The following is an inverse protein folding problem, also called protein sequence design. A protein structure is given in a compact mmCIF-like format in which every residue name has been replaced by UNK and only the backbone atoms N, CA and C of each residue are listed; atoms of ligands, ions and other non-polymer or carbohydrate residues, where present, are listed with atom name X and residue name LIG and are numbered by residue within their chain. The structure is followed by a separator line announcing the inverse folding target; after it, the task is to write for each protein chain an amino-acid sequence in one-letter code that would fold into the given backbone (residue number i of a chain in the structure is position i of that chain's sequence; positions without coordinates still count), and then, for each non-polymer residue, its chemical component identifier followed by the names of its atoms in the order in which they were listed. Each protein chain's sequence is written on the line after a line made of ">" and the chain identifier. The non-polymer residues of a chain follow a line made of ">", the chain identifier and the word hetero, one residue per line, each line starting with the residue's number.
data_IF_716574266370
#
_entry.id   IF_716574266370
#
_cell.length_a   1.000
_cell.length_b   1.000
_cell.length_c   1.000
_cell.angle_alpha   90.00
_cell.angle_beta   90.00
_cell.angle_gamma   90.00
#
_symmetry.space_group_name_H-M   'P 1'
#
loop_
_entity.id
_entity.type
_entity.pdbx_description
1 polymer ?
#
# COMPACT_ATOMS: atom_id res chain seq x y z
N UNK A 1 -8.70 36.89 1.16
CA UNK A 1 -10.00 35.25 1.90
C UNK A 1 -9.76 34.71 0.49
N UNK A 2 -9.29 33.54 0.36
CA UNK A 2 -9.34 32.55 -0.90
C UNK A 2 -10.11 31.74 -0.44
N UNK A 3 -10.80 30.99 -1.41
CA UNK A 3 -11.75 30.22 -1.35
C UNK A 3 -10.88 28.57 -1.15
N UNK A 4 -11.19 28.13 -0.57
CA UNK A 4 -10.55 26.31 0.08
C UNK A 4 -11.29 25.77 -0.94
N UNK A 5 -10.27 25.09 -1.23
CA UNK A 5 -10.14 24.01 -2.36
C UNK A 5 -11.20 22.94 -1.76
N UNK A 6 -12.13 22.43 -3.21
CA UNK A 6 -13.43 21.60 -3.02
C UNK A 6 -12.94 20.28 -2.30
N UNK A 7 -13.33 19.24 -1.67
CA UNK A 7 -13.09 18.42 -0.96
C UNK A 7 -13.21 17.01 -2.14
N UNK A 8 -12.00 15.88 -2.18
CA UNK A 8 -12.19 15.00 -2.56
C UNK A 8 -13.39 14.23 -1.52
N UNK A 9 -14.55 13.91 -2.59
CA UNK A 9 -15.26 13.21 -2.34
C UNK A 9 -15.37 11.97 -0.83
N UNK A 10 -15.76 12.21 0.29
CA UNK A 10 -15.94 10.78 1.18
C UNK A 10 -16.22 9.52 0.26
N UNK A 11 -15.72 8.72 0.03
CA UNK A 11 -16.38 6.86 -0.61
C UNK A 11 -17.67 7.37 0.03
N UNK A 12 -18.73 6.59 -1.06
CA UNK A 12 -19.71 6.04 -0.94
C UNK A 12 -19.59 4.81 -0.66
N UNK A 13 -20.54 4.34 0.57
CA UNK A 13 -20.63 2.91 0.87
C UNK A 13 -21.79 1.95 -0.15
N UNK A 14 -20.89 1.38 -1.23
CA UNK A 14 -21.84 0.67 -2.18
C UNK A 14 -22.51 -0.47 -1.23
N UNK A 15 -23.41 -0.41 -0.53
CA UNK A 15 -24.47 -1.44 -0.60
C UNK A 15 -25.11 -2.18 -1.47
N UNK A 16 -23.98 -3.26 -1.90
CA UNK A 16 -24.71 -4.26 -3.15
C UNK A 16 -24.85 -5.15 -2.32
N UNK A 17 -26.44 -5.21 -1.76
CA UNK A 17 -27.64 -6.45 -1.54
C UNK A 17 -27.22 -7.99 -2.43
N UNK A 18 -26.52 -8.32 -2.15
CA UNK A 18 -26.92 -9.82 -2.58
C UNK A 18 -27.98 -10.58 -2.07
N UNK A 19 -28.97 -11.21 -2.78
CA UNK A 19 -30.19 -12.23 -2.06
C UNK A 19 -29.50 -13.22 -1.75
N UNK A 20 -29.85 -13.91 -0.26
CA UNK A 20 -29.56 -15.33 -0.09
C UNK A 20 -30.76 -16.21 -0.44
N UNK A 21 -29.93 -16.85 -1.18
CA UNK A 21 -30.67 -18.28 -1.29
C UNK A 21 -30.61 -19.30 0.26
N UNK A 22 -31.84 -20.11 0.71
CA UNK A 22 -31.48 -20.89 1.67
C UNK A 22 -31.51 -22.36 1.17
N UNK A 23 -29.99 -22.52 2.21
CA UNK A 23 -29.30 -23.83 2.12
C UNK A 23 -30.11 -25.09 2.57
N UNK A 24 -30.25 -25.98 1.75
CA UNK A 24 -31.13 -27.12 2.17
C UNK A 24 -30.44 -28.06 3.23
N UNK A 25 -30.62 -28.43 4.90
CA UNK A 25 -30.07 -29.34 4.83
C UNK A 25 -30.10 -31.07 4.82
N UNK A 26 -29.30 -31.64 4.40
CA UNK A 26 -29.06 -33.18 4.92
C UNK A 26 -27.72 -33.49 3.85
N UNK A 27 -26.83 -34.24 4.29
CA UNK A 27 -26.11 -35.31 3.80
C UNK A 27 -25.04 -35.09 4.57
N UNK A 28 -24.62 -35.97 5.32
CA UNK A 28 -23.70 -37.11 5.73
C UNK A 28 -22.04 -36.89 6.01
N UNK A 29 -21.87 -37.53 6.91
CA UNK A 29 -20.17 -38.14 7.63
C UNK A 29 -19.29 -37.81 6.85
N UNK A 30 -18.05 -36.82 7.16
CA UNK A 30 -16.85 -37.03 6.50
C UNK A 30 -15.81 -36.26 7.49
N UNK A 31 -14.82 -37.43 7.95
CA UNK A 31 -13.78 -37.50 9.03
C UNK A 31 -13.35 -35.78 9.04
N UNK A 32 -12.91 -34.86 9.53
CA UNK A 32 -12.09 -33.68 10.09
C UNK A 32 -10.76 -34.62 9.89
N UNK A 33 -10.11 -34.17 8.95
CA UNK A 33 -8.88 -34.18 8.72
C UNK A 33 -8.34 -32.78 10.19
N UNK A 34 -7.52 -33.11 10.87
CA UNK A 34 -6.80 -31.75 11.28
C UNK A 34 -5.66 -30.84 10.53
N UNK A 35 -5.64 -30.07 10.51
CA UNK A 35 -4.43 -29.08 9.73
C UNK A 35 -3.31 -29.09 10.62
N UNK A 36 -2.52 -30.00 10.19
CA UNK A 36 -1.09 -30.45 10.48
C UNK A 36 -0.56 -28.56 11.08
N UNK A 37 -0.26 -28.56 11.99
CA UNK A 37 0.44 -27.92 12.65
C UNK A 37 2.23 -27.67 12.23
N UNK A 38 2.24 -26.53 11.48
CA UNK A 38 3.81 -26.19 11.60
C UNK A 38 4.45 -26.50 12.98
N UNK A 39 5.59 -27.41 13.41
CA UNK A 39 6.22 -27.26 14.02
C UNK A 39 6.99 -25.63 14.02
N UNK A 40 7.40 -24.74 14.98
CA UNK A 40 8.28 -23.53 14.76
C UNK A 40 9.82 -23.99 14.47
N UNK A 41 10.35 -24.95 13.47
CA UNK A 41 11.87 -25.44 13.21
C UNK A 41 11.94 -23.82 12.36
N UNK A 42 13.26 -23.12 13.92
CA UNK A 42 14.16 -21.76 13.19
C UNK A 42 14.56 -21.82 11.97
N UNK A 43 13.40 -20.95 11.22
CA UNK A 43 14.00 -20.95 9.89
C UNK A 43 15.18 -19.71 10.02
N UNK A 44 16.31 -20.39 9.44
CA UNK A 44 17.69 -19.58 9.27
C UNK A 44 17.31 -18.51 7.95
N UNK A 45 17.33 -16.94 8.12
CA UNK A 45 16.74 -16.22 7.06
C UNK A 45 16.87 -16.50 5.63
N UNK A 46 16.67 -16.42 4.86
CA UNK A 46 16.52 -16.81 3.47
C UNK A 46 17.03 -16.03 3.22
N UNK A 47 18.37 -16.02 2.21
CA UNK A 47 19.42 -15.01 2.07
C UNK A 47 18.82 -14.49 0.61
N UNK A 48 17.58 -14.83 0.03
CA UNK A 48 16.67 -13.98 -1.02
C UNK A 48 16.06 -12.54 -0.14
N UNK A 49 15.82 -12.88 1.17
CA UNK A 49 15.72 -11.25 1.98
C UNK A 49 15.95 -10.62 2.26
N UNK A 50 17.43 -11.30 2.64
CA UNK A 50 18.68 -9.91 2.74
C UNK A 50 19.34 -9.03 1.73
N UNK A 51 18.92 -9.49 0.28
CA UNK A 51 19.57 -8.33 -0.57
C UNK A 51 18.92 -7.73 -0.73
N UNK A 52 19.81 -6.10 -1.04
CA UNK A 52 18.47 -5.16 -1.16
C UNK A 52 17.69 -5.21 -2.12
N UNK A 53 16.13 -4.85 -2.11
CA UNK A 53 15.61 -4.60 -3.74
C UNK A 53 16.08 -3.74 -4.80
N UNK A 54 16.31 -4.41 -5.76
CA UNK A 54 15.83 -3.57 -7.28
C UNK A 54 15.01 -2.56 -6.99
N UNK A 55 15.18 -1.64 -8.37
CA UNK A 55 14.06 -0.67 -8.48
C UNK A 55 13.35 -1.51 -8.91
N UNK A 56 12.10 -1.25 -8.50
CA UNK A 56 10.83 -1.73 -9.15
C UNK A 56 9.71 -1.38 -9.54
N UNK A 57 8.96 -1.69 -10.90
CA UNK A 57 7.50 -0.82 -10.79
C UNK A 57 6.56 -1.78 -10.88
N UNK A 58 5.97 -1.59 -9.92
CA UNK A 58 4.69 -2.64 -9.17
C UNK A 58 3.05 -1.86 -9.55
N UNK A 59 2.45 -2.65 -9.06
CA UNK A 59 0.91 -2.54 -9.30
C UNK A 59 -0.15 -3.17 -8.00
N UNK A 60 -1.39 -2.49 -7.59
CA UNK A 60 -2.16 -3.32 -7.11
C UNK A 60 -3.11 -4.53 -7.69
N UNK A 61 -3.38 -5.29 -7.00
CA UNK A 61 -4.44 -6.10 -7.47
C UNK A 61 -5.47 -5.45 -7.65
N UNK A 62 -6.46 -5.66 -9.03
CA UNK A 62 -8.06 -5.36 -9.47
C UNK A 62 -8.95 -6.27 -8.30
N UNK A 63 -9.46 -5.30 -7.23
CA UNK A 63 -10.41 -5.89 -6.40
C UNK A 63 -9.24 -6.65 -5.51
N UNK A 64 -10.22 -8.03 -5.40
CA UNK A 64 -9.71 -9.43 -5.29
C UNK A 64 -8.77 -10.60 -6.04
N UNK A 65 -8.83 -9.60 -7.65
CA UNK A 65 -7.90 -10.44 -8.10
C UNK A 65 -6.67 -10.05 -8.73
N UNK A 66 -5.20 -10.80 -8.77
CA UNK A 66 -4.32 -10.84 -9.24
C UNK A 66 -4.70 -10.46 -10.92
N UNK A 67 -4.61 -11.75 -11.39
CA UNK A 67 -4.59 -11.76 -13.02
C UNK A 67 -6.30 -11.64 -12.95
N UNK A 68 -6.34 -10.54 -14.49
CA UNK A 68 -7.67 -10.00 -14.55
C UNK A 68 -7.36 -9.45 -15.85
N UNK A 69 -8.97 -9.90 -16.63
CA UNK A 69 -9.04 -9.65 -17.79
C UNK A 69 -8.29 -10.44 -19.20
N UNK A 70 -7.76 -11.27 -18.68
CA UNK A 70 -6.85 -12.47 -19.70
C UNK A 70 -5.45 -12.30 -19.66
N UNK A 71 -4.76 -11.43 -18.53
CA UNK A 71 -4.00 -10.59 -18.95
C UNK A 71 -3.02 -11.36 -17.03
N UNK A 72 -1.50 -11.60 -17.17
CA UNK A 72 -1.17 -12.19 -16.53
C UNK A 72 -0.38 -11.43 -15.36
N UNK A 73 -0.19 -10.59 -14.62
CA UNK A 73 0.03 -9.76 -13.68
C UNK A 73 1.38 -9.60 -13.78
N UNK A 74 1.78 -10.67 -13.53
CA UNK A 74 3.39 -11.10 -12.99
C UNK A 74 3.96 -10.72 -14.33
N UNK A 75 3.48 -10.80 -15.60
CA UNK A 75 4.07 -10.46 -17.11
C UNK A 75 4.39 -9.02 -16.86
N UNK A 76 3.74 -8.07 -16.24
CA UNK A 76 3.54 -6.32 -16.10
C UNK A 76 4.30 -6.07 -15.06
N UNK A 77 4.50 -6.50 -13.77
CA UNK A 77 4.60 -5.54 -12.84
C UNK A 77 5.20 -6.52 -11.84
N UNK A 78 6.43 -5.86 -11.30
CA UNK A 78 7.74 -6.34 -10.47
C UNK A 78 7.00 -6.73 -9.04
N UNK A 79 5.97 -6.03 -8.74
CA UNK A 79 6.08 -5.40 -6.90
C UNK A 79 4.25 -5.97 -7.34
N UNK A 80 3.64 -6.65 -6.18
CA UNK A 80 2.05 -6.59 -5.82
C UNK A 80 1.39 -6.20 -4.61
N UNK A 81 0.42 -4.88 -4.32
CA UNK A 81 0.07 -4.29 -3.11
C UNK A 81 -1.17 -4.83 -3.41
N UNK A 82 -1.59 -5.34 -2.53
CA UNK A 82 -3.10 -5.56 -1.97
C UNK A 82 -3.74 -4.37 -2.06
N UNK A 83 -4.61 -4.16 -2.45
CA UNK A 83 -5.54 -3.11 -2.77
C UNK A 83 -6.48 -3.11 -1.57
N UNK A 84 -7.08 -3.75 -0.99
CA UNK A 84 -8.17 -3.58 -0.01
C UNK A 84 -7.38 -4.79 1.27
N UNK A 85 -7.00 -5.97 0.50
CA UNK A 85 -6.87 -7.44 1.17
C UNK A 85 -6.22 -7.21 2.71
N UNK A 86 -5.21 -6.39 2.23
CA UNK A 86 -4.07 -6.30 3.44
C UNK A 86 -4.18 -5.53 4.44
N UNK A 87 -5.59 -4.53 4.09
CA UNK A 87 -5.76 -3.20 5.34
C UNK A 87 -6.51 -4.60 6.36
N UNK A 88 -6.59 -4.33 7.93
CA UNK A 88 -6.42 -4.87 8.82
C UNK A 88 -8.33 -5.09 8.89
N UNK A 89 -8.84 -4.24 8.81
CA UNK A 89 -10.75 -4.26 8.65
C UNK A 89 -11.08 -5.01 7.54
N UNK A 90 -10.26 -5.67 6.39
CA UNK A 90 -10.52 -6.56 5.65
C UNK A 90 -10.37 -8.26 6.51
N UNK A 91 -9.28 -8.16 7.33
CA UNK A 91 -8.73 -9.13 7.73
C UNK A 91 -9.37 -9.68 9.07
N UNK A 92 -9.43 -8.77 9.40
CA UNK A 92 -10.21 -8.74 11.12
C UNK A 92 -11.44 -7.67 11.26
N UNK A 93 -12.64 -8.38 10.98
CA UNK A 93 -13.66 -7.17 11.45
C UNK A 93 -14.42 -6.59 12.43
N UNK A 94 -13.75 -7.51 13.69
CA UNK A 94 -13.91 -6.48 14.89
C UNK A 94 -13.04 -7.00 15.68
N UNK A 95 -12.67 -5.85 17.05
CA UNK A 95 -11.57 -6.72 18.06
C UNK A 95 -11.47 -7.96 18.62
N UNK A 96 -12.78 -8.75 18.18
CA UNK A 96 -13.04 -10.08 19.06
C UNK A 96 -13.32 -11.13 18.12
N UNK A 97 -13.18 -10.74 16.48
CA UNK A 97 -13.77 -11.91 15.13
C UNK A 97 -12.23 -12.45 14.96
N UNK A 98 -12.22 -13.94 14.81
CA UNK A 98 -11.09 -14.33 14.03
C UNK A 98 -10.92 -13.91 12.61
N UNK A 99 -9.66 -13.81 12.51
CA UNK A 99 -8.92 -13.44 11.07
C UNK A 99 -9.23 -13.98 10.14
N UNK A 100 -9.67 -13.58 9.22
CA UNK A 100 -9.79 -14.40 7.63
C UNK A 100 -8.52 -13.82 6.32
N UNK A 101 -8.22 -14.67 6.17
CA UNK A 101 -6.59 -14.14 5.77
C UNK A 101 -6.90 -15.01 4.02
N UNK A 102 -7.87 -15.81 3.91
CA UNK A 102 -7.63 -16.37 2.60
C UNK A 102 -7.67 -15.43 1.50
N UNK A 103 -8.03 -14.21 1.36
CA UNK A 103 -7.48 -13.20 -0.06
C UNK A 103 -6.70 -12.81 -0.12
N UNK A 104 -6.03 -12.64 1.47
CA UNK A 104 -4.52 -12.05 1.42
C UNK A 104 -3.08 -13.28 0.70
N UNK A 105 -3.62 -14.67 1.86
CA UNK A 105 -2.67 -15.80 1.54
C UNK A 105 -2.62 -16.34 -0.12
N UNK A 106 -4.19 -16.32 -0.83
CA UNK A 106 -4.00 -16.11 -2.32
C UNK A 106 -3.21 -15.02 -3.07
N UNK A 107 -2.74 -14.08 -2.31
CA UNK A 107 -1.99 -12.85 -2.73
C UNK A 107 -0.60 -12.73 -2.69
N UNK A 108 -0.12 -13.28 -1.72
CA UNK A 108 1.00 -13.71 -1.23
C UNK A 108 1.56 -15.11 -1.66
N UNK A 109 0.62 -16.25 -1.62
CA UNK A 109 1.22 -16.84 -2.50
C UNK A 109 1.38 -16.55 -3.72
N UNK A 110 0.64 -16.07 -5.01
CA UNK A 110 0.53 -15.36 -6.10
C UNK A 110 2.17 -14.61 -6.09
N UNK A 111 1.77 -13.83 -5.14
CA UNK A 111 3.69 -13.10 -5.45
C UNK A 111 4.93 -13.97 -4.97
N UNK A 112 5.00 -14.94 -4.51
CA UNK A 112 5.81 -15.77 -4.36
C UNK A 112 6.02 -17.16 -5.09
N UNK A 113 5.06 -17.88 -6.03
CA UNK A 113 4.82 -18.25 -6.96
C UNK A 113 5.51 -17.55 -8.31
N UNK A 114 5.41 -16.32 -8.34
CA UNK A 114 6.21 -15.30 -9.55
C UNK A 114 7.18 -14.66 -9.36
N UNK A 115 7.67 -15.00 -8.00
CA UNK A 115 8.73 -14.05 -7.91
C UNK A 115 9.06 -12.89 -7.88
N UNK A 116 7.64 -12.37 -7.67
CA UNK A 116 7.31 -10.81 -7.62
C UNK A 116 7.45 -10.32 -5.97
N UNK A 117 7.71 -9.14 -6.04
CA UNK A 117 7.70 -8.49 -4.62
C UNK A 117 6.46 -8.36 -3.65
N UNK A 118 6.41 -8.48 -3.02
CA UNK A 118 5.08 -8.43 -2.17
C UNK A 118 4.94 -6.95 -1.28
N UNK A 119 4.25 -6.38 -1.01
CA UNK A 119 4.09 -5.29 -0.16
C UNK A 119 2.59 -5.52 0.12
N UNK A 120 2.79 -5.25 2.10
CA UNK A 120 1.71 -5.14 2.58
C UNK A 120 1.24 -3.53 2.94
N UNK A 121 -0.18 -3.56 2.59
CA UNK A 121 -0.44 -2.07 3.04
C UNK A 121 -1.69 -2.61 3.58
N UNK A 122 -2.27 -1.97 4.77
CA UNK A 122 -0.77 -1.14 5.95
C UNK A 122 -1.19 -1.88 6.91
N UNK A 123 -0.42 -1.45 7.91
CA UNK A 123 -0.62 -2.06 9.38
C UNK A 123 -1.25 -1.19 10.28
N UNK A 124 -1.06 -0.06 10.12
CA UNK A 124 -1.67 0.78 10.99
C UNK A 124 -2.53 2.17 10.24
N UNK A 125 -3.75 2.21 10.44
CA UNK A 125 -4.11 3.70 9.86
C UNK A 125 -5.55 3.83 10.63
N UNK A 126 -5.84 4.92 10.36
CA UNK A 126 -7.51 5.66 10.98
C UNK A 126 -8.57 5.20 9.91
N UNK A 127 -8.21 4.46 8.93
CA UNK A 127 -9.57 4.41 8.16
C UNK A 127 -9.39 3.04 7.82
N UNK A 128 -10.83 2.37 7.67
CA UNK A 128 -11.13 0.28 7.49
C UNK A 128 -10.12 -0.11 8.50
N UNK A 129 -10.24 0.08 9.77
CA UNK A 129 -9.72 -0.83 10.87
C UNK A 129 -10.92 -1.66 11.57
N UNK A 130 -10.50 -2.60 12.49
CA UNK A 130 -11.50 -3.20 13.39
C UNK A 130 -12.20 -2.56 13.86
N UNK A 131 -13.58 -2.88 14.16
CA UNK A 131 -14.49 -2.03 14.86
C UNK A 131 -14.53 -2.96 16.41
N UNK A 132 -14.66 -2.09 17.27
CA UNK A 132 -14.77 -2.22 19.09
C UNK A 132 -13.33 -1.72 19.38
N UNK A 133 -13.20 -2.28 20.86
CA UNK A 133 -12.26 -1.38 21.75
C UNK A 133 -10.94 -2.29 21.78
N UNK A 134 -10.11 -1.57 20.58
CA UNK A 134 -8.87 -2.40 19.80
C UNK A 134 -7.82 -1.41 21.10
N UNK A 135 -7.12 -2.67 21.54
CA UNK A 135 -5.86 -2.29 22.76
C UNK A 135 -4.49 -2.98 21.99
N UNK A 136 -3.49 -2.53 22.96
CA UNK A 136 -2.37 -2.40 22.09
C UNK A 136 -1.97 -4.11 21.99
N UNK A 137 -2.46 -4.67 22.45
CA UNK A 137 -2.35 -6.47 22.28
C UNK A 137 -3.34 -6.99 21.33
N UNK A 138 -4.04 -6.54 20.55
CA UNK A 138 -4.34 -6.35 19.19
C UNK A 138 -4.18 -5.90 17.88
N UNK A 139 -3.13 -4.56 17.85
CA UNK A 139 -2.02 -4.12 16.86
C UNK A 139 -1.00 -5.39 17.13
N UNK A 140 -0.72 -5.16 18.02
CA UNK A 140 1.07 -6.03 18.48
C UNK A 140 0.64 -7.75 17.60
N UNK A 141 -0.80 -8.26 17.74
CA UNK A 141 -1.14 -9.82 17.55
C UNK A 141 -1.45 -9.55 16.05
N UNK A 142 -1.86 -8.14 15.49
CA UNK A 142 -2.49 -8.32 14.44
C UNK A 142 -1.23 -8.30 13.01
N UNK A 143 -0.03 -7.50 14.15
CA UNK A 143 1.61 -7.15 13.01
C UNK A 143 2.11 -9.19 13.39
N UNK A 144 1.58 -9.22 14.94
CA UNK A 144 2.76 -10.59 14.96
C UNK A 144 2.31 -11.59 13.66
N UNK A 145 1.04 -11.89 13.73
CA UNK A 145 0.20 -12.75 12.82
C UNK A 145 0.39 -13.08 11.34
N UNK A 146 0.60 -11.23 11.02
CA UNK A 146 0.82 -11.51 9.80
C UNK A 146 2.41 -11.99 9.51
N UNK A 147 3.48 -11.09 10.13
CA UNK A 147 4.70 -11.29 9.70
C UNK A 147 5.22 -12.71 9.80
N UNK A 148 4.55 -13.94 10.77
CA UNK A 148 4.83 -14.93 10.65
C UNK A 148 3.88 -15.80 9.73
N UNK A 149 2.57 -15.28 9.53
CA UNK A 149 2.25 -16.05 8.22
C UNK A 149 2.63 -15.57 6.99
N UNK A 150 3.18 -13.79 7.00
CA UNK A 150 3.98 -13.77 5.52
C UNK A 150 5.26 -13.41 5.45
N UNK A 151 6.62 -14.57 5.87
CA UNK A 151 8.18 -14.11 6.46
C UNK A 151 8.65 -13.65 6.00
N UNK A 152 8.35 -13.52 3.97
CA UNK A 152 8.68 -12.85 2.89
C UNK A 152 8.61 -11.56 2.59
N UNK A 153 7.25 -10.85 3.53
CA UNK A 153 7.28 -9.77 3.20
C UNK A 153 8.17 -8.71 2.94
N UNK A 154 8.56 -7.68 1.90
CA UNK A 154 9.75 -6.85 1.91
C UNK A 154 9.67 -5.47 2.30
N UNK A 155 8.19 -5.25 1.78
CA UNK A 155 7.84 -3.78 1.98
C UNK A 155 6.77 -3.95 2.78
N UNK A 156 6.93 -2.67 3.41
CA UNK A 156 5.06 -2.25 5.18
C UNK A 156 4.93 -1.40 5.21
N UNK A 157 4.01 -1.11 4.46
CA UNK A 157 3.74 0.79 4.70
C UNK A 157 2.94 0.55 6.53
N UNK A 158 4.20 0.65 7.20
CA UNK A 158 3.55 0.48 8.83
C UNK A 158 2.20 1.44 8.96
N UNK A 159 2.71 3.09 9.01
CA UNK A 159 1.37 3.95 9.01
C UNK A 159 1.31 4.48 8.17
N UNK A 160 0.03 4.24 7.91
CA UNK A 160 -0.45 5.52 6.63
C UNK A 160 -1.64 6.27 6.84
N UNK A 161 -1.05 7.92 6.40
CA UNK A 161 -2.00 8.71 6.28
C UNK A 161 -1.81 9.28 8.08
N UNK A 162 -1.17 9.41 8.38
CA UNK A 162 -1.22 10.34 10.18
C UNK A 162 -1.77 11.38 10.12
N UNK A 163 -1.55 12.11 11.40
CA UNK A 163 -2.55 13.26 11.37
C UNK A 163 -1.44 14.49 10.44
N UNK A 164 -2.19 15.60 10.27
CA UNK A 164 -3.58 15.65 10.17
C UNK A 164 -5.11 14.59 9.26
N UNK A 165 -4.68 13.75 8.70
CA UNK A 165 -5.17 13.17 7.74
C UNK A 165 -6.08 12.20 8.13
N UNK A 166 -5.70 11.21 9.10
CA UNK A 166 -6.44 10.30 9.91
C UNK A 166 -5.61 9.53 11.19
N UNK A 167 -6.70 9.66 12.00
CA UNK A 167 -6.04 8.92 13.16
C UNK A 167 -6.52 7.67 14.06
N UNK A 168 -6.07 6.44 14.36
CA UNK A 168 -6.40 5.12 14.37
C UNK A 168 -7.28 5.54 15.81
N UNK A 169 -8.38 5.04 15.97
CA UNK A 169 -9.17 4.99 16.97
C UNK A 169 -8.45 4.57 18.33
N UNK A 170 -7.66 3.74 18.12
CA UNK A 170 -6.86 2.62 19.12
C UNK A 170 -5.32 3.79 19.34
N UNK A 171 -5.21 4.80 18.57
CA UNK A 171 -4.01 5.87 19.00
C UNK A 171 -3.51 6.20 20.34
N UNK A 172 -4.29 6.02 21.39
CA UNK A 172 -4.17 6.45 22.90
C UNK A 172 -3.85 4.73 23.19
N UNK A 173 -4.54 4.11 22.61
CA UNK A 173 -3.94 2.68 23.41
C UNK A 173 -2.57 1.85 23.06
N UNK A 174 -2.00 2.87 22.02
CA UNK A 174 -0.22 2.40 21.56
C UNK A 174 0.28 3.42 22.02
N UNK A 175 -0.06 4.12 23.00
CA UNK A 175 1.01 4.98 22.90
C UNK A 175 0.87 6.85 22.65
N UNK A 176 -0.30 7.09 22.67
CA UNK A 176 -1.27 8.66 22.43
C UNK A 176 -1.32 9.26 20.94
N UNK A 177 -2.47 10.22 21.06
CA UNK A 177 -2.64 10.23 19.63
C UNK A 177 -3.17 11.44 19.35
N UNK A 178 -2.63 12.21 20.18
CA UNK A 178 -2.90 13.83 20.13
C UNK A 178 -2.22 14.90 19.15
N UNK A 179 -2.22 15.59 19.17
CA UNK A 179 -1.07 16.55 17.87
C UNK A 179 0.34 17.13 18.61
N UNK A 180 1.36 16.63 17.89
CA UNK A 180 2.78 16.37 18.50
C UNK A 180 3.03 15.37 19.55
N UNK A 181 1.89 14.66 19.54
CA UNK A 181 2.49 12.91 20.51
C UNK A 181 2.73 11.74 19.24
N UNK A 182 3.60 11.85 18.84
CA UNK A 182 3.92 10.92 17.76
C UNK A 182 4.63 9.01 18.10
N UNK A 183 4.61 9.21 19.41
CA UNK A 183 4.83 7.85 20.14
C UNK A 183 4.05 6.98 20.24
N UNK A 184 3.01 7.12 19.27
CA UNK A 184 2.23 5.30 18.39
C UNK A 184 2.44 5.30 17.34
N UNK A 185 2.96 6.25 16.61
CA UNK A 185 4.13 5.77 15.21
C UNK A 185 5.30 5.16 15.85
N UNK A 186 5.97 5.67 16.70
CA UNK A 186 6.80 5.08 16.82
C UNK A 186 7.28 3.77 17.48
N UNK A 187 6.10 3.60 18.15
CA UNK A 187 5.72 1.94 18.84
C UNK A 187 5.53 1.11 17.41
N UNK A 188 4.51 1.79 16.77
CA UNK A 188 3.87 0.77 15.42
C UNK A 188 5.12 0.40 14.65
N UNK A 189 6.04 1.28 14.64
CA UNK A 189 7.59 0.96 13.62
C UNK A 189 8.73 -0.36 14.25
N UNK A 190 8.45 0.41 16.22
CA UNK A 190 9.57 -0.76 16.57
C UNK A 190 8.80 -2.29 16.87
N UNK A 191 7.39 -2.43 17.24
CA UNK A 191 6.83 -4.00 17.03
C UNK A 191 7.32 -4.34 15.54
N UNK A 192 6.71 -3.71 14.10
CA UNK A 192 6.78 -4.13 13.01
C UNK A 192 8.36 -4.43 12.61
N UNK A 193 9.64 -3.91 13.39
CA UNK A 193 11.16 -4.58 13.19
C UNK A 193 10.68 -5.47 13.98
N UNK A 194 10.09 -5.22 15.25
CA UNK A 194 10.64 -7.12 15.44
C UNK A 194 9.84 -8.01 15.31
N UNK A 195 8.67 -8.03 14.52
CA UNK A 195 8.00 -8.91 14.19
C UNK A 195 8.45 -9.44 12.67
N UNK A 196 8.89 -8.52 11.72
CA UNK A 196 9.17 -8.33 10.60
C UNK A 196 10.20 -7.70 10.17
N UNK A 197 11.38 -8.48 10.87
CA UNK A 197 13.01 -7.90 11.28
C UNK A 197 13.12 -7.27 9.59
N UNK A 198 13.61 -8.23 8.51
CA UNK A 198 14.01 -8.20 7.20
C UNK A 198 13.15 -7.09 6.14
N UNK A 199 11.52 -6.65 6.39
CA UNK A 199 11.35 -5.91 5.66
C UNK A 199 11.30 -4.21 5.54
N UNK A 200 11.76 -3.63 4.67
CA UNK A 200 11.46 -2.07 4.34
C UNK A 200 10.22 -1.66 5.20
N UNK A 201 10.38 -0.68 6.36
CA UNK A 201 9.34 -0.33 7.10
C UNK A 201 8.91 1.16 6.76
N UNK A 202 7.71 1.58 6.17
CA UNK A 202 7.37 3.03 5.46
C UNK A 202 6.72 3.65 6.46
N UNK A 203 7.01 4.97 6.24
CA UNK A 203 5.96 6.05 7.07
C UNK A 203 5.20 6.46 5.61
N UNK A 204 3.89 6.17 5.05
CA UNK A 204 3.33 6.65 4.20
C UNK A 204 2.09 7.93 4.14
N UNK A 205 2.27 8.84 3.30
CA UNK A 205 1.09 9.54 3.17
C UNK A 205 1.04 9.88 1.79
N UNK A 206 -0.34 11.13 1.71
CA UNK A 206 -0.93 11.63 0.39
C UNK A 206 -0.54 12.92 0.30
N UNK A 207 -0.64 13.65 -0.73
CA UNK A 207 -0.04 15.54 -0.52
C UNK A 207 1.08 15.88 -0.25
N UNK A 208 1.80 14.81 0.36
CA UNK A 208 3.19 15.24 0.89
C UNK A 208 4.09 15.59 -0.38
N UNK A 209 3.72 15.64 -1.82
CA UNK A 209 4.60 15.94 -3.38
C UNK A 209 4.14 16.69 -3.70
N UNK A 210 2.74 17.25 -3.54
CA UNK A 210 1.77 18.50 -3.98
C UNK A 210 2.11 19.19 -3.61
N UNK A 211 1.66 19.48 -2.21
CA UNK A 211 1.65 20.87 -1.34
C UNK A 211 2.72 21.11 -0.15
N UNK A 212 3.18 22.08 -0.31
CA UNK A 212 4.86 22.85 0.34
C UNK A 212 4.48 22.27 2.30
N UNK A 213 3.11 22.31 2.04
CA UNK A 213 2.66 22.78 3.88
C UNK A 213 3.01 21.49 4.34
N UNK A 214 2.17 20.46 3.38
CA UNK A 214 1.97 19.23 4.04
C UNK A 214 3.51 18.29 3.84
N UNK A 215 4.50 18.90 2.98
CA UNK A 215 5.17 18.41 2.51
C UNK A 215 6.41 18.33 3.80
N UNK A 216 5.99 19.90 3.96
CA UNK A 216 6.93 20.35 5.36
C UNK A 216 6.38 19.66 6.71
N UNK A 217 5.33 19.58 7.14
CA UNK A 217 4.44 18.84 8.38
C UNK A 217 5.05 17.07 8.07
N UNK A 218 4.73 16.79 6.87
CA UNK A 218 5.41 15.12 6.92
C UNK A 218 7.05 14.58 7.19
N UNK A 219 7.61 15.56 6.88
CA UNK A 219 9.29 16.09 7.41
C UNK A 219 9.10 16.01 8.68
N UNK A 220 7.95 16.78 9.02
CA UNK A 220 8.84 17.04 10.65
C UNK A 220 7.73 15.94 11.54
N UNK A 221 6.85 15.44 11.00
CA UNK A 221 6.44 14.28 11.76
C UNK A 221 7.48 12.33 11.57
N UNK A 222 8.53 13.13 10.49
CA UNK A 222 9.53 11.68 9.89
C UNK A 222 10.93 12.11 11.17
N UNK A 223 10.71 13.42 11.16
CA UNK A 223 11.76 13.56 12.34
C UNK A 223 11.31 13.63 13.87
N UNK A 224 10.62 13.85 14.29
CA UNK A 224 9.72 13.55 15.75
C UNK A 224 9.46 12.23 15.72
N UNK A 225 9.06 11.18 14.67
CA UNK A 225 9.62 9.67 15.37
C UNK A 225 10.60 8.98 15.03
N UNK A 226 11.71 9.47 14.29
CA UNK A 226 13.08 9.48 14.65
C UNK A 226 13.63 9.73 16.13
N UNK A 227 13.20 10.94 16.35
CA UNK A 227 13.63 11.04 17.29
C UNK A 227 13.29 10.40 18.84
N UNK A 228 12.39 9.61 18.73
CA UNK A 228 11.78 8.88 19.57
C UNK A 228 11.81 7.24 19.37
N UNK A 229 13.42 7.31 18.31
CA UNK A 229 13.56 6.06 18.49
C UNK A 229 12.58 4.72 17.19
N UNK A 230 12.33 5.49 16.20
CA UNK A 230 11.19 4.73 15.42
C UNK A 230 12.39 4.19 14.32
N UNK A 231 12.33 2.99 13.99
CA UNK A 231 13.23 2.46 12.79
C UNK A 231 12.55 2.64 11.44
N UNK A 232 12.41 3.98 11.26
CA UNK A 232 12.10 4.48 9.93
C UNK A 232 13.03 4.24 8.70
N UNK A 233 12.72 2.77 8.42
CA UNK A 233 13.91 3.05 6.99
C UNK A 233 13.61 3.79 5.32
N UNK A 234 12.04 3.98 5.12
CA UNK A 234 11.79 4.86 3.84
C UNK A 234 10.43 5.75 4.12
N UNK A 235 10.45 6.72 3.23
CA UNK A 235 9.17 7.92 3.43
C UNK A 235 8.09 7.17 1.77
N UNK A 236 6.94 7.21 1.96
CA UNK A 236 5.84 7.02 1.01
C UNK A 236 5.30 8.30 0.65
N UNK A 237 5.03 8.40 -0.65
CA UNK A 237 4.51 9.21 -1.11
C UNK A 237 3.15 8.80 -2.33
N UNK A 238 2.01 9.15 -1.72
CA UNK A 238 1.00 8.52 -2.63
C UNK A 238 0.88 8.52 -3.91
N UNK A 239 0.72 10.07 -4.62
CA UNK A 239 0.84 10.66 -5.42
C UNK A 239 0.02 10.61 -5.77
N UNK A 240 -1.59 10.87 -5.51
CA UNK A 240 -2.40 11.15 -6.27
C UNK A 240 -3.08 12.49 -6.73
N UNK A 241 -2.32 13.25 -6.66
CA UNK A 241 -3.06 14.75 -6.69
C UNK A 241 -2.19 15.34 -8.14
N UNK A 242 -1.37 14.43 -9.03
CA UNK A 242 -0.30 14.91 -9.81
C UNK A 242 -0.91 15.35 -11.33
N UNK A 243 -2.58 14.95 -11.43
CA UNK A 243 -2.78 14.91 -12.62
C UNK A 243 -2.82 16.13 -13.32
N UNK A 244 -2.60 17.43 -12.72
CA UNK A 244 -2.41 18.66 -13.27
C UNK A 244 -0.97 18.94 -14.26
N UNK A 245 -1.67 19.59 -15.32
CA UNK A 245 -0.44 20.07 -16.36
C UNK A 245 0.60 20.20 -16.00
N UNK A 246 0.35 21.31 -14.97
CA UNK A 246 1.77 21.80 -14.37
C UNK A 246 2.53 21.34 -12.87
N UNK A 247 2.16 19.90 -12.86
CA UNK A 247 2.45 19.30 -11.19
C UNK A 247 4.23 18.77 -11.03
N UNK A 248 4.40 18.44 -12.20
CA UNK A 248 5.52 18.04 -12.25
C UNK A 248 7.34 18.94 -11.37
N UNK A 249 7.29 20.02 -11.95
CA UNK A 249 8.25 20.67 -11.66
C UNK A 249 8.04 20.64 -9.77
N UNK A 250 7.22 21.06 -9.40
CA UNK A 250 6.56 21.02 -7.95
C UNK A 250 6.45 20.07 -7.05
N UNK A 251 6.08 18.38 -8.03
CA UNK A 251 6.90 17.56 -7.60
C UNK A 251 7.75 17.08 -7.39
N UNK A 252 8.65 17.02 -8.31
CA UNK A 252 10.18 17.12 -8.69
C UNK A 252 10.52 17.63 -6.85
N UNK A 253 10.65 19.15 -6.96
CA UNK A 253 10.97 19.88 -5.96
C UNK A 253 10.82 19.56 -4.40
N UNK A 254 9.42 18.95 -3.96
CA UNK A 254 9.29 18.36 -2.81
C UNK A 254 9.70 17.31 -2.64
N UNK A 255 9.89 16.37 -3.56
CA UNK A 255 9.77 15.09 -3.47
C UNK A 255 11.85 15.12 -3.31
N UNK A 256 12.68 16.05 -3.77
CA UNK A 256 14.02 16.13 -3.47
C UNK A 256 13.93 16.63 -2.08
N UNK A 257 12.99 17.84 -1.80
CA UNK A 257 13.24 18.48 -0.53
C UNK A 257 13.20 17.02 0.63
N UNK A 258 12.07 16.39 0.48
CA UNK A 258 11.66 14.69 1.39
C UNK A 258 12.65 14.29 1.33
N UNK A 259 13.29 13.74 0.17
CA UNK A 259 14.70 13.27 0.47
C UNK A 259 15.66 13.41 1.11
N UNK A 260 15.57 14.79 0.94
CA UNK A 260 17.28 15.69 1.29
C UNK A 260 17.24 15.98 3.05
N UNK A 261 15.85 16.82 2.88
CA UNK A 261 15.48 16.72 4.60
C UNK A 261 15.48 15.60 5.60
N UNK A 262 14.72 14.38 4.78
CA UNK A 262 14.41 13.31 5.94
C UNK A 262 15.74 12.46 6.00
N UNK A 263 16.67 12.32 4.69
CA UNK A 263 17.67 11.78 4.57
C UNK A 263 17.30 10.09 4.39
N UNK A 264 16.20 10.06 4.04
CA UNK A 264 15.44 8.38 3.94
C UNK A 264 15.30 8.53 2.27
N UNK A 265 15.31 7.27 1.87
CA UNK A 265 14.59 6.61 0.21
C UNK A 265 13.29 6.90 0.36
N UNK A 266 13.02 7.28 -1.39
CA UNK A 266 11.85 7.53 -1.36
C UNK A 266 10.85 6.17 -2.08
N UNK A 267 10.17 5.81 -1.66
CA UNK A 267 8.72 5.14 -2.54
C UNK A 267 7.80 6.00 -3.07
N UNK A 268 7.32 5.79 -4.34
CA UNK A 268 5.45 6.41 -4.90
C UNK A 268 4.88 4.94 -4.62
N UNK A 269 4.13 5.06 -3.90
CA UNK A 269 3.23 4.11 -2.92
C UNK A 269 2.14 3.61 -4.00
N UNK A 270 1.20 4.83 -4.71
CA UNK A 270 -0.27 4.54 -4.83
C UNK A 270 -0.20 5.74 -5.97
N UNK A 271 0.74 5.80 -7.32
CA UNK A 271 0.86 6.81 -8.48
C UNK A 271 -0.42 6.40 -9.28
N UNK A 272 -1.48 7.29 -9.23
CA UNK A 272 -2.13 7.47 -10.72
C UNK A 272 -2.29 8.43 -11.04
N UNK A 273 -2.70 8.91 -12.74
CA UNK A 273 -3.16 10.03 -13.02
C UNK A 273 -4.78 10.18 -13.35
N UNK A 274 -5.45 10.72 -12.79
CA UNK A 274 -7.23 10.72 -13.44
C UNK A 274 -7.00 11.83 -14.34
N UNK A 275 -7.09 10.96 -15.66
CA UNK A 275 -7.24 11.81 -17.20
C UNK A 275 -7.86 10.82 -17.92
N UNK A 276 -8.87 11.27 -18.39
CA UNK A 276 -9.66 10.64 -19.67
C UNK A 276 -9.01 10.99 -20.94
N UNK A 277 -8.50 11.86 -21.31
CA UNK A 277 -7.99 12.16 -22.45
C UNK A 277 -6.04 10.96 -22.01
N UNK A 278 -6.36 10.02 -23.34
CA UNK A 278 -4.87 9.48 -23.46
C UNK A 278 -3.57 10.19 -23.63
N UNK A 279 -3.74 11.51 -24.53
CA UNK A 279 -2.42 12.12 -24.77
C UNK A 279 -1.74 13.04 -23.26
N UNK A 280 -2.38 13.69 -22.53
CA UNK A 280 -2.40 14.05 -21.51
C UNK A 280 -2.28 13.17 -19.95
N UNK A 281 -2.71 11.61 -20.31
CA UNK A 281 -2.26 11.26 -19.42
C UNK A 281 -0.82 10.23 -19.74
N UNK A 282 -0.72 10.07 -21.21
CA UNK A 282 0.79 10.03 -21.53
C UNK A 282 1.74 11.02 -21.22
N UNK A 283 1.33 12.28 -21.68
CA UNK A 283 2.53 13.31 -21.13
C UNK A 283 2.86 13.29 -19.83
N UNK A 284 1.69 12.71 -18.49
CA UNK A 284 2.36 13.11 -17.24
C UNK A 284 2.94 11.54 -17.28
N UNK A 285 2.63 10.62 -17.13
CA UNK A 285 3.61 9.10 -17.27
C UNK A 285 4.69 9.72 -17.67
N UNK A 286 5.32 9.67 -19.06
CA UNK A 286 6.52 10.56 -19.68
C UNK A 286 7.36 10.98 -18.80
N UNK A 287 6.56 12.44 -18.29
CA UNK A 287 7.54 13.29 -16.99
C UNK A 287 7.78 12.80 -16.14
N UNK A 288 6.87 12.38 -15.44
CA UNK A 288 7.06 11.86 -14.01
C UNK A 288 7.92 10.56 -13.85
N UNK A 289 7.52 9.60 -14.88
CA UNK A 289 8.78 8.17 -14.36
C UNK A 289 9.63 8.23 -15.08
N UNK A 290 10.21 9.51 -16.40
CA UNK A 290 11.65 9.67 -16.39
C UNK A 290 12.03 10.36 -15.23
N UNK A 291 11.34 11.18 -14.36
CA UNK A 291 12.14 11.08 -13.50
C UNK A 291 12.66 10.58 -12.38
N UNK A 292 11.04 9.21 -11.85
CA UNK A 292 11.44 8.20 -11.01
C UNK A 292 12.24 6.96 -11.27
N UNK A 293 12.40 7.20 -12.46
CA UNK A 293 13.70 5.85 -12.67
C UNK A 293 14.67 6.04 -12.96
N UNK A 294 14.99 7.34 -13.42
CA UNK A 294 16.70 8.18 -13.51
C UNK A 294 17.21 8.52 -11.81
N UNK A 295 16.00 8.49 -10.99
CA UNK A 295 16.40 9.63 -9.00
C UNK A 295 16.84 8.16 -8.87
N UNK A 296 18.28 8.03 -8.13
CA UNK A 296 18.48 6.66 -7.32
C UNK A 296 17.87 6.77 -6.11
N UNK A 297 17.77 8.05 -5.28
CA UNK A 297 16.80 7.58 -4.08
C UNK A 297 15.47 7.25 -4.15
N UNK A 298 14.92 7.24 -5.68
CA UNK A 298 13.42 6.71 -5.41
C UNK A 298 13.49 5.06 -6.19
N UNK A 299 13.10 4.41 -4.74
CA UNK A 299 13.61 2.80 -4.75
C UNK A 299 12.54 1.90 -5.49
N UNK A 300 11.47 2.46 -5.57
CA UNK A 300 10.18 1.42 -6.53
C UNK A 300 8.60 2.70 -6.56
N UNK A 301 7.93 2.27 -7.61
CA UNK A 301 6.57 3.19 -7.96
C UNK A 301 5.57 1.97 -8.12
N UNK A 302 4.86 2.14 -7.40
CA UNK A 302 3.28 1.32 -7.34
C UNK A 302 2.28 1.95 -7.97
N UNK A 303 1.87 1.71 -8.80
CA UNK A 303 0.99 2.44 -10.49
C UNK A 303 -0.62 1.82 -9.40
N UNK A 304 -1.31 2.93 -8.66
CA UNK A 304 -2.49 2.54 -8.07
C UNK A 304 -4.11 2.48 -8.80
N UNK A 305 -3.58 1.16 -9.87
CA UNK A 305 -4.78 0.04 -10.16
C UNK A 305 -4.23 0.38 -12.28
N UNK A 306 -4.76 -0.49 -12.46
CA UNK A 306 -4.27 -0.31 -14.48
C UNK A 306 -5.75 -0.88 -15.01
N UNK A 307 -6.68 -1.25 -14.75
CA UNK A 307 -8.11 -1.43 -15.20
C UNK A 307 -9.21 -0.42 -15.47
N UNK A 308 -8.88 0.37 -16.64
CA UNK A 308 -10.47 1.41 -16.51
C UNK A 308 -11.55 1.00 -16.03
N UNK A 309 -12.08 2.03 -15.11
CA UNK A 309 -13.20 2.00 -14.45
C UNK A 309 -13.72 0.83 -13.33
N UNK A 310 -11.83 0.28 -13.04
CA UNK A 310 -11.85 -0.60 -11.80
C UNK A 310 -11.28 -0.22 -10.66
N UNK A 311 -10.81 1.14 -10.70
CA UNK A 311 -9.64 1.95 -10.46
C UNK A 311 -10.54 2.64 -9.53
N UNK A 312 -10.15 3.12 -7.87
CA UNK A 312 -10.76 4.29 -6.99
C UNK A 312 -10.71 5.68 -7.55
N UNK A 313 -10.06 5.83 -8.84
CA UNK A 313 -9.84 7.46 -9.51
C UNK A 313 -10.65 6.93 -10.75
N UNK A 314 -11.83 7.54 -11.08
CA UNK A 314 -12.51 6.82 -12.22
C UNK A 314 -11.58 6.85 -13.72
N UNK A 315 -10.87 7.53 -14.01
CA UNK A 315 -9.98 8.05 -15.30
C UNK A 315 -8.58 7.13 -15.34
N UNK A 316 -7.69 6.41 -14.34
CA UNK A 316 -6.85 6.53 -14.19
C UNK A 316 -5.88 5.28 -14.88
N UNK A 317 -6.97 4.24 -14.92
CA UNK A 317 -6.82 2.73 -15.67
C UNK A 317 -5.66 2.77 -16.79
N UNK A 318 -5.05 2.11 -17.09
CA UNK A 318 -4.08 1.99 -18.02
C UNK A 318 -4.66 0.92 -19.11
N UNK A 319 -5.52 0.53 -18.68
CA UNK A 319 -6.09 -0.62 -19.76
C UNK A 319 -7.85 -0.58 -20.01
N UNK A 320 -8.23 -0.07 -21.44
CA UNK A 320 -9.62 0.44 -22.06
C UNK A 320 -10.03 0.04 -22.51
N UNK A 321 -11.17 -0.52 -22.22
CA UNK A 321 -11.84 -1.71 -23.32
C UNK A 321 -11.24 -2.49 -24.29
N UNK A 322 -10.16 -3.25 -22.91
CA UNK A 322 -9.40 -4.58 -23.25
C UNK A 322 -8.29 -3.73 -24.37
N UNK A 323 -7.82 -3.34 -24.28
CA UNK A 323 -6.89 -2.23 -24.91
C UNK A 323 -5.91 -1.51 -24.38
N UNK A 324 -4.44 -1.69 -24.40
CA UNK A 324 -3.45 -0.38 -23.47
C UNK A 324 -3.67 0.81 -24.31
N UNK A 325 -3.77 1.75 -23.01
CA UNK A 325 -4.00 3.12 -23.28
C UNK A 325 -2.28 3.56 -23.70
N UNK A 326 -2.18 4.42 -24.75
CA UNK A 326 -0.72 4.75 -25.03
C UNK A 326 -0.09 5.13 -23.82
N UNK A 327 -0.22 5.18 -22.40
CA UNK A 327 0.65 5.57 -21.35
C UNK A 327 1.14 3.92 -20.92
N UNK A 328 0.08 2.86 -21.14
CA UNK A 328 0.51 1.34 -20.65
C UNK A 328 1.89 1.13 -21.85
N UNK A 329 1.28 1.42 -23.04
CA UNK A 329 1.95 0.10 -23.98
C UNK A 329 3.41 1.43 -24.11
N UNK A 330 3.87 3.20 -23.45
CA UNK A 330 5.03 4.02 -23.20
C UNK A 330 5.33 3.12 -22.06
N UNK A 331 4.55 3.12 -21.71
CA UNK A 331 5.20 2.83 -20.08
C UNK A 331 6.00 1.12 -20.10
N UNK A 332 5.44 0.12 -20.72
CA UNK A 332 6.08 -1.03 -20.88
C UNK A 332 7.18 -1.37 -22.03
N UNK A 333 6.81 -0.06 -23.12
CA UNK A 333 8.20 -0.34 -23.66
C UNK A 333 9.58 0.61 -22.79
N UNK A 334 9.51 1.55 -21.98
CA UNK A 334 10.65 1.90 -21.31
C UNK A 334 11.00 0.63 -20.64
N UNK A 335 10.45 0.00 -19.75
CA UNK A 335 10.46 -1.27 -18.51
C UNK A 335 10.84 -2.22 -19.56
N UNK A 336 11.29 -2.11 -20.80
CA UNK A 336 11.34 -3.32 -21.70
C UNK A 336 10.74 -4.63 -21.52
N UNK A 337 9.31 -4.72 -21.17
CA UNK A 337 8.64 -5.47 -21.03
C UNK A 337 7.27 -5.70 -22.28
N UNK A 338 6.82 -6.72 -22.42
CA UNK A 338 5.38 -6.90 -23.30
C UNK A 338 4.21 -5.70 -23.10
N UNK A 339 3.68 -5.42 -24.20
CA UNK A 339 2.72 -4.37 -24.48
C UNK A 339 1.87 -5.64 -24.48
N UNK A 340 0.46 -5.17 -23.50
CA UNK A 340 -0.97 -6.48 -23.43
C UNK A 340 -1.64 -5.84 -23.88
#
# INVERSE_FOLDING_TARGET
>A
MEPAPSGVPAGSSNEGGGAVLPLDPDSGDGAASEPGGRDPEAVEPDPAVTEPLPKFVGNITTGNSVDTNGLTFSDYWDQITPENAGKWGSVQRTADSAPNWATLDAIYDYAEQNGIIFKEHTFVWGSQQPTGDLTQENVQNWMREFCTRYPRTRLIDVVNEPPPHTEPSYAEAIGGGTDGNWQWIANAFTWAREYCPDAVLILNDYNNIEFANQNQHFIDIVHAVQALGAPVDAVGAQAHGLSGANSTPNMIALLTKLHEDTGLPVYITEYDINQNDDAAQLDRFQQHFGFFLDTEWIHGVTVWGWIFGRTWVASSGLIRDQAPRPAMVWLMEELGRPVP
#
